data_IF_480889177859
#
_entry.id   IF_480889177859
#
_cell.length_a   1.000
_cell.length_b   1.000
_cell.length_c   1.000
_cell.angle_alpha   90.00
_cell.angle_beta   90.00
_cell.angle_gamma   90.00
#
_symmetry.space_group_name_H-M   'P 1'
#
loop_
_entity.id
_entity.type
_entity.pdbx_description
1 polymer ?
#
# COMPACT_ATOMS: atom_id res chain seq x y z
N UNK A 1 -18.43 33.79 -35.14
CA UNK A 1 -18.27 32.83 -34.46
C UNK A 1 -16.67 32.48 -34.22
N UNK A 2 -15.88 32.82 -33.14
CA UNK A 2 -14.69 32.65 -33.03
C UNK A 2 -13.85 33.40 -31.56
N UNK A 3 -14.69 33.26 -30.47
CA UNK A 3 -14.12 34.18 -29.23
C UNK A 3 -14.03 33.34 -28.35
N UNK A 4 -13.59 32.10 -27.95
CA UNK A 4 -13.73 31.00 -26.91
C UNK A 4 -12.19 30.00 -26.77
N UNK A 5 -10.84 30.42 -27.58
CA UNK A 5 -9.81 29.62 -27.81
C UNK A 5 -8.93 30.21 -26.98
N UNK A 6 -9.16 31.80 -25.94
CA UNK A 6 -7.36 32.39 -25.60
C UNK A 6 -7.98 32.59 -24.05
N UNK A 7 -8.20 31.23 -23.47
CA UNK A 7 -8.61 30.77 -22.04
C UNK A 7 -7.59 29.57 -20.81
N UNK A 8 -7.00 29.04 -21.99
CA UNK A 8 -5.96 28.21 -21.93
C UNK A 8 -4.23 27.81 -21.68
N UNK A 9 -4.18 29.14 -21.65
CA UNK A 9 -2.76 29.96 -21.46
C UNK A 9 -2.22 30.18 -20.46
N UNK A 10 -2.46 30.12 -19.58
CA UNK A 10 -2.05 31.05 -18.44
C UNK A 10 -1.58 29.96 -17.00
N UNK A 11 -0.25 29.96 -16.48
CA UNK A 11 -0.07 28.93 -15.23
C UNK A 11 0.71 27.70 -15.70
N UNK A 12 1.82 27.31 -15.69
CA UNK A 12 3.18 28.18 -14.53
C UNK A 12 4.11 27.93 -15.12
N UNK A 13 4.93 29.09 -14.53
CA UNK A 13 6.39 29.04 -14.91
C UNK A 13 7.04 28.62 -13.49
N UNK A 14 7.87 27.48 -13.51
CA UNK A 14 8.53 27.43 -12.57
C UNK A 14 9.86 26.57 -12.98
N UNK A 15 10.91 27.21 -12.92
CA UNK A 15 12.42 27.27 -13.49
C UNK A 15 12.69 26.07 -12.35
N UNK A 16 13.00 24.88 -13.45
CA UNK A 16 14.27 23.93 -12.41
C UNK A 16 15.25 23.96 -12.91
N UNK A 17 16.33 24.66 -12.51
CA UNK A 17 18.23 24.79 -12.51
C UNK A 17 17.98 23.19 -11.99
N UNK A 18 18.92 22.71 -12.89
CA UNK A 18 19.80 21.59 -12.65
C UNK A 18 19.51 20.73 -11.83
N UNK A 19 19.44 19.04 -12.45
CA UNK A 19 20.23 18.52 -11.96
C UNK A 19 20.16 16.92 -12.91
N UNK A 20 21.47 16.61 -13.72
CA UNK A 20 21.81 16.03 -14.45
C UNK A 20 21.92 14.53 -14.25
N UNK A 21 21.02 14.35 -12.77
CA UNK A 21 20.85 12.79 -12.66
C UNK A 21 19.90 12.09 -14.12
N UNK A 22 20.34 11.52 -14.22
CA UNK A 22 19.36 10.00 -15.33
C UNK A 22 18.63 10.00 -14.70
N UNK A 23 17.45 10.08 -15.25
CA UNK A 23 16.35 10.34 -14.92
C UNK A 23 15.80 8.42 -14.51
N UNK A 24 16.67 7.32 -13.84
CA UNK A 24 16.16 6.12 -14.02
C UNK A 24 14.85 6.21 -13.15
N UNK A 25 14.23 4.95 -13.91
CA UNK A 25 12.58 4.96 -13.90
C UNK A 25 12.54 4.23 -12.63
N UNK A 26 12.45 4.57 -11.75
CA UNK A 26 11.89 4.47 -10.32
C UNK A 26 10.69 3.56 -10.11
N UNK A 27 10.65 2.46 -9.36
CA UNK A 27 9.41 1.95 -9.08
C UNK A 27 9.32 1.06 -7.75
N UNK A 28 7.85 1.24 -7.45
CA UNK A 28 7.65 0.44 -5.99
C UNK A 28 8.42 -1.03 -5.98
N UNK A 29 9.06 -1.46 -5.01
CA UNK A 29 9.30 -3.17 -4.81
C UNK A 29 8.73 -3.52 -3.10
N UNK A 30 8.15 -4.62 -3.28
CA UNK A 30 8.36 -5.70 -1.62
C UNK A 30 9.20 -6.24 -1.39
N UNK A 31 9.15 -5.76 -0.39
CA UNK A 31 10.87 -6.95 0.60
C UNK A 31 10.12 -7.24 1.58
N UNK A 32 10.53 -8.83 2.16
CA UNK A 32 10.66 -9.40 3.03
C UNK A 32 11.86 -8.65 3.71
N UNK A 33 11.25 -8.68 5.80
CA UNK A 33 12.10 -7.83 6.46
C UNK A 33 12.62 -9.20 7.27
N UNK A 34 13.28 -9.39 8.50
CA UNK A 34 13.49 -9.76 9.43
C UNK A 34 12.44 -9.71 10.19
N UNK A 35 11.71 -11.18 11.15
CA UNK A 35 10.38 -10.69 11.93
C UNK A 35 10.86 -9.59 13.22
N UNK A 36 9.44 -8.69 12.82
CA UNK A 36 9.82 -7.60 14.06
C UNK A 36 10.90 -6.34 14.16
N UNK A 37 11.60 -6.78 12.62
CA UNK A 37 12.65 -5.70 12.19
C UNK A 37 12.19 -4.66 11.25
N UNK A 38 11.11 -4.78 10.81
CA UNK A 38 10.33 -3.91 9.59
C UNK A 38 10.46 -2.71 9.71
N UNK A 39 9.87 -2.09 10.99
CA UNK A 39 10.27 -0.32 11.39
C UNK A 39 11.61 0.16 11.66
N UNK A 40 12.56 -1.14 11.87
CA UNK A 40 13.74 -0.42 12.38
C UNK A 40 14.43 -0.47 10.50
N UNK A 41 14.19 -1.51 9.64
CA UNK A 41 14.58 -1.47 8.44
C UNK A 41 13.95 -0.70 7.46
N UNK A 42 12.69 0.00 7.55
CA UNK A 42 12.19 0.91 6.98
C UNK A 42 13.04 2.33 7.22
N UNK A 43 13.37 2.77 8.78
CA UNK A 43 14.14 3.55 9.34
C UNK A 43 15.52 3.80 8.73
N UNK A 44 16.36 2.62 8.81
CA UNK A 44 17.67 2.55 7.94
C UNK A 44 17.86 2.64 6.33
N UNK A 45 16.57 2.13 5.74
CA UNK A 45 16.76 2.62 4.37
C UNK A 45 16.49 3.90 3.95
N UNK A 46 15.17 4.63 5.24
CA UNK A 46 14.74 6.60 4.97
C UNK A 46 16.10 7.18 5.14
N UNK A 47 16.89 6.71 6.10
CA UNK A 47 18.27 7.38 6.20
C UNK A 47 19.07 7.60 4.99
N UNK A 48 19.03 6.59 3.93
CA UNK A 48 19.64 6.54 2.63
C UNK A 48 19.05 7.32 1.39
N UNK A 49 18.17 8.02 1.90
CA UNK A 49 17.30 8.84 0.76
C UNK A 49 16.20 7.92 0.31
N UNK A 50 16.01 7.01 0.36
CA UNK A 50 15.14 5.86 -0.27
C UNK A 50 13.87 6.05 0.43
N UNK A 51 12.96 6.28 -0.46
CA UNK A 51 11.81 6.60 -0.04
C UNK A 51 10.97 4.98 0.11
N UNK A 52 10.10 4.97 1.06
CA UNK A 52 9.85 3.74 1.53
C UNK A 52 8.74 3.89 2.26
N UNK A 53 7.40 2.62 2.64
CA UNK A 53 6.23 2.51 3.05
C UNK A 53 6.23 1.40 4.12
N UNK A 54 5.66 1.24 5.09
CA UNK A 54 5.45 0.57 6.07
C UNK A 54 3.79 0.46 6.06
N UNK A 55 3.12 -1.09 5.84
CA UNK A 55 1.48 -0.80 6.13
C UNK A 55 1.38 -0.96 7.64
N UNK A 56 1.28 0.54 8.43
CA UNK A 56 1.04 0.17 9.96
C UNK A 56 -0.34 0.51 9.51
N UNK A 57 -0.95 0.22 10.54
CA UNK A 57 -2.36 0.50 11.48
C UNK A 57 -2.11 1.00 12.70
N UNK A 58 -2.48 1.99 13.03
CA UNK A 58 -2.82 2.64 14.89
C UNK A 58 -3.91 1.31 15.42
N UNK A 59 -3.50 0.52 16.31
CA UNK A 59 -4.66 -0.34 17.06
C UNK A 59 -4.64 0.30 18.56
N UNK A 60 -5.35 0.63 19.45
CA UNK A 60 -5.61 0.82 20.88
C UNK A 60 -5.74 -0.20 21.71
N UNK A 61 -4.67 -0.81 22.00
CA UNK A 61 -4.54 -2.30 23.11
C UNK A 61 -4.96 -1.47 24.22
N UNK A 62 -6.35 -1.82 25.13
CA UNK A 62 -6.17 -1.90 25.90
C UNK A 62 -5.43 -3.34 27.51
N UNK A 63 -4.78 -2.55 28.24
CA UNK A 63 -4.58 -3.53 29.19
C UNK A 63 -5.26 -3.07 30.48
N UNK A 64 -5.07 -4.04 31.67
CA UNK A 64 -5.98 -3.99 32.77
C UNK A 64 -6.07 -2.76 33.22
N UNK A 65 -4.80 -2.04 33.04
CA UNK A 65 -4.56 -0.49 33.48
C UNK A 65 -4.44 0.54 32.98
N UNK A 66 -4.28 0.26 31.58
CA UNK A 66 -4.04 1.83 30.26
C UNK A 66 -4.49 1.17 29.13
N UNK A 67 -5.00 2.17 28.27
CA UNK A 67 -5.57 2.20 26.88
C UNK A 67 -3.92 2.57 26.20
N UNK A 68 -3.02 1.93 25.34
CA UNK A 68 -2.26 2.70 24.69
C UNK A 68 -2.35 2.46 23.02
N UNK A 69 -2.23 3.43 22.44
CA UNK A 69 -1.94 3.13 20.55
C UNK A 69 -1.00 2.65 20.73
N UNK A 70 -0.62 1.54 19.58
CA UNK A 70 0.25 1.04 18.83
C UNK A 70 0.05 0.61 17.42
N UNK A 71 1.25 0.85 16.95
CA UNK A 71 1.28 0.80 15.92
C UNK A 71 1.48 -0.67 15.16
N UNK A 72 0.62 -1.33 14.59
CA UNK A 72 1.16 -2.63 14.54
C UNK A 72 1.12 -2.47 12.39
N UNK A 73 2.01 -3.80 11.90
CA UNK A 73 2.44 -3.76 10.54
C UNK A 73 1.19 -4.89 10.52
N UNK A 74 0.36 -4.24 9.63
CA UNK A 74 -0.83 -4.91 9.03
C UNK A 74 -0.35 -6.71 8.03
N UNK A 75 0.39 -6.15 7.34
CA UNK A 75 1.18 -7.34 6.31
C UNK A 75 2.98 -7.40 7.12
N UNK A 76 2.55 -8.45 8.31
CA UNK A 76 4.01 -9.29 8.73
C UNK A 76 5.34 -9.16 8.10
N UNK A 77 6.01 -8.75 8.39
CA UNK A 77 7.55 -8.93 7.48
C UNK A 77 7.63 -8.20 5.95
N UNK A 78 6.81 -7.24 5.82
CA UNK A 78 7.01 -6.71 4.66
C UNK A 78 6.81 -5.36 4.69
N UNK A 79 7.50 -4.58 3.90
CA UNK A 79 8.23 -3.32 3.52
C UNK A 79 8.14 -3.35 2.03
N UNK A 80 7.75 -2.13 1.95
CA UNK A 80 7.57 -1.18 0.15
C UNK A 80 8.93 -0.46 0.40
N UNK A 81 9.56 -0.25 -0.37
CA UNK A 81 10.82 0.61 -1.15
C UNK A 81 10.34 0.98 -2.73
N UNK A 82 10.81 2.44 -3.16
CA UNK A 82 10.66 3.22 -4.30
C UNK A 82 12.21 3.19 -4.57
N UNK A 83 12.15 2.69 -5.22
CA UNK A 83 13.50 2.62 -5.72
C UNK A 83 14.16 2.73 -7.29
N UNK A 84 15.02 3.21 -7.99
CA UNK A 84 15.91 2.49 -9.18
C UNK A 84 16.72 1.26 -8.89
N UNK A 85 17.14 0.91 -10.19
CA UNK A 85 17.97 -0.31 -10.72
C UNK A 85 18.98 -0.61 -9.82
N UNK A 86 19.47 0.88 -9.11
CA UNK A 86 20.39 0.69 -9.04
C UNK A 86 20.66 0.82 -7.28
N UNK A 87 19.57 1.36 -6.56
CA UNK A 87 18.94 1.24 -5.26
C UNK A 87 18.72 0.14 -4.57
N UNK A 88 17.83 -1.36 -5.68
CA UNK A 88 17.48 -2.26 -5.68
C UNK A 88 19.00 -3.33 -5.01
N UNK A 89 19.90 -2.88 -5.77
CA UNK A 89 21.09 -3.70 -5.32
C UNK A 89 21.60 -3.56 -3.93
N UNK A 90 21.37 -2.18 -2.90
CA UNK A 90 21.43 -2.16 -2.14
C UNK A 90 20.43 -2.05 -0.85
N UNK A 91 19.04 -3.09 -1.03
CA UNK A 91 17.85 -2.92 -0.09
C UNK A 91 18.42 -4.51 -0.62
N UNK A 92 18.70 -5.34 -1.57
CA UNK A 92 19.02 -6.71 -1.72
C UNK A 92 20.18 -7.45 -1.11
N UNK A 93 21.18 -5.99 -0.33
CA UNK A 93 22.35 -6.55 0.17
C UNK A 93 22.01 -5.50 1.65
N UNK A 94 21.12 -5.36 2.13
CA UNK A 94 20.59 -4.92 3.45
C UNK A 94 20.46 -5.58 4.92
N UNK A 95 21.23 -5.55 5.88
CA UNK A 95 21.48 -7.16 6.76
C UNK A 95 19.92 -7.22 7.61
N UNK A 96 19.19 -6.41 7.14
CA UNK A 96 17.40 -5.91 7.69
C UNK A 96 17.02 -6.98 6.49
N UNK A 97 16.92 -6.79 5.06
CA UNK A 97 16.04 -7.96 4.34
C UNK A 97 16.62 -8.90 3.95
N UNK A 98 15.34 -9.90 4.02
CA UNK A 98 15.68 -11.24 3.90
C UNK A 98 15.38 -11.57 2.30
N UNK A 99 14.68 -10.89 1.31
CA UNK A 99 14.48 -11.30 0.53
C UNK A 99 13.81 -10.10 -0.62
N UNK A 100 13.93 -9.63 -2.03
CA UNK A 100 12.63 -8.90 -2.28
C UNK A 100 11.48 -9.91 -2.89
N UNK A 101 10.50 -9.36 -2.88
CA UNK A 101 9.37 -10.44 -3.58
C UNK A 101 9.57 -10.13 -5.21
N UNK A 102 9.60 -11.50 -5.65
CA UNK A 102 9.47 -11.55 -7.41
C UNK A 102 8.27 -12.24 -7.81
N UNK A 103 8.25 -11.44 -9.12
CA UNK A 103 6.86 -12.14 -9.30
C UNK A 103 6.74 -13.42 -9.61
N UNK A 104 5.49 -14.22 -9.42
CA UNK A 104 5.04 -15.40 -9.49
C UNK A 104 5.52 -16.21 -10.82
N UNK A 105 6.58 -17.28 -10.99
CA UNK A 105 6.63 -17.69 -12.11
C UNK A 105 8.07 -16.68 -12.39
N UNK A 106 8.57 -15.94 -11.84
CA UNK A 106 10.14 -15.54 -12.99
C UNK A 106 10.67 -14.60 -12.22
N UNK A 107 11.95 -14.63 -12.55
CA UNK A 107 13.28 -14.26 -11.48
C UNK A 107 13.01 -12.63 -11.40
N UNK A 108 12.74 -11.89 -12.38
CA UNK A 108 11.98 -10.43 -12.00
C UNK A 108 11.15 -10.00 -10.57
N UNK A 109 11.93 -9.13 -10.36
CA UNK A 109 11.46 -8.48 -9.12
C UNK A 109 9.95 -7.83 -8.83
N UNK A 110 9.01 -8.67 -8.53
CA UNK A 110 7.61 -7.55 -8.26
C UNK A 110 7.77 -6.33 -8.26
N UNK A 111 7.23 -5.63 -9.56
CA UNK A 111 6.91 -4.35 -9.87
C UNK A 111 5.49 -3.75 -9.43
N UNK A 112 5.55 -2.86 -8.33
CA UNK A 112 4.14 -2.83 -7.39
C UNK A 112 3.45 -1.05 -8.35
N UNK A 113 2.78 -0.92 -8.93
CA UNK A 113 2.12 0.45 -9.05
C UNK A 113 1.90 1.34 -8.25
N UNK A 114 2.41 2.71 -8.33
CA UNK A 114 1.78 3.86 -7.09
C UNK A 114 0.45 3.59 -7.08
N UNK A 115 -0.53 3.48 -7.46
CA UNK A 115 -1.97 3.45 -7.53
C UNK A 115 -2.47 1.95 -6.67
N UNK A 116 -1.98 0.95 -6.07
CA UNK A 116 -2.07 -0.25 -4.94
C UNK A 116 -1.12 0.56 -3.96
N UNK A 117 -0.38 0.91 -4.11
CA UNK A 117 0.54 1.59 -3.00
C UNK A 117 -0.44 2.83 -2.29
N UNK A 118 -1.03 3.68 -2.97
CA UNK A 118 -2.14 4.86 -2.33
C UNK A 118 -3.19 4.32 -2.28
N UNK A 119 -3.73 2.97 -2.78
CA UNK A 119 -4.72 2.04 -2.14
C UNK A 119 -4.91 1.81 -0.59
N UNK A 120 -3.57 1.42 -0.46
CA UNK A 120 -3.17 0.80 0.76
C UNK A 120 -2.95 1.84 1.57
N UNK A 121 -2.40 3.12 1.29
CA UNK A 121 -2.35 4.12 2.40
C UNK A 121 -4.10 4.84 2.47
N UNK A 122 -4.61 4.57 1.38
CA UNK A 122 -5.71 4.88 1.75
C UNK A 122 -7.10 4.21 2.58
N UNK A 123 -6.59 2.55 2.36
CA UNK A 123 -7.21 2.05 3.57
C UNK A 123 -6.67 1.85 4.73
N UNK A 124 -5.33 2.07 4.69
CA UNK A 124 -5.25 2.23 6.38
C UNK A 124 -4.75 3.69 6.81
N UNK A 125 -4.98 4.64 6.24
CA UNK A 125 -5.59 6.02 6.69
C UNK A 125 -6.76 6.32 7.08
N UNK A 126 -7.85 5.49 6.31
CA UNK A 126 -9.69 5.84 6.56
C UNK A 126 -10.11 4.50 7.04
N UNK A 127 -9.47 3.45 7.78
CA UNK A 127 -10.34 2.69 8.36
C UNK A 127 -10.30 2.67 9.89
N UNK A 128 -11.45 3.16 10.23
CA UNK A 128 -11.78 2.59 12.00
C UNK A 128 -11.27 1.23 12.31
N UNK A 129 -11.62 0.48 11.20
CA UNK A 129 -12.26 -1.26 11.28
C UNK A 129 -10.30 -1.95 11.28
N UNK A 130 -10.33 -2.19 12.18
CA UNK A 130 -8.82 -3.45 11.99
C UNK A 130 -8.77 -4.32 10.99
N UNK A 131 -7.73 -3.44 9.98
CA UNK A 131 -7.61 -4.48 8.54
C UNK A 131 -6.70 -5.86 8.68
N UNK A 132 -6.94 -6.47 8.30
CA UNK A 132 -5.96 -7.77 8.45
C UNK A 132 -5.76 -7.99 6.65
N UNK A 133 -4.59 -8.68 6.81
CA UNK A 133 -4.47 -9.40 5.19
C UNK A 133 -4.38 -10.81 5.37
N UNK A 134 -4.97 -11.40 4.28
CA UNK A 134 -4.98 -12.65 3.91
C UNK A 134 -4.12 -13.00 2.34
N UNK A 135 -3.17 -14.13 2.55
CA UNK A 135 -2.24 -14.22 1.57
C UNK A 135 -2.69 -15.29 0.37
N UNK A 136 -3.67 -15.93 0.80
CA UNK A 136 -4.67 -17.20 -0.14
C UNK A 136 -6.24 -16.06 -0.24
N UNK A 137 -6.69 -15.58 -1.63
CA UNK A 137 -7.72 -15.06 -2.47
C UNK A 137 -8.70 -16.52 -2.33
N UNK A 138 -9.28 -17.00 -1.81
CA UNK A 138 -10.59 -17.41 -2.77
C UNK A 138 -11.36 -16.24 -2.87
N UNK A 139 -11.83 -16.43 -4.05
CA UNK A 139 -12.66 -15.02 -4.74
C UNK A 139 -13.90 -15.11 -4.61
N UNK A 140 -14.87 -14.38 -4.47
CA UNK A 140 -16.32 -14.45 -5.05
C UNK A 140 -16.36 -12.35 -4.98
N UNK A 141 -17.80 -12.48 -5.64
CA UNK A 141 -18.11 -11.03 -6.57
C UNK A 141 -16.78 -9.56 -6.10
N UNK A 142 -17.03 -9.23 -7.52
CA UNK A 142 -16.37 -7.41 -7.16
C UNK A 142 -17.71 -6.55 -6.74
N UNK A 143 -17.02 -5.68 -5.63
CA UNK A 143 -17.58 -4.44 -5.49
C UNK A 143 -17.51 -3.44 -5.47
N UNK A 144 -18.01 -2.59 -4.87
CA UNK A 144 -17.47 -0.60 -4.74
C UNK A 144 -18.14 -0.84 -3.31
N UNK A 145 -17.51 0.11 -2.59
CA UNK A 145 -17.27 0.69 -1.05
C UNK A 145 -18.18 2.39 -1.64
N UNK A 146 -19.97 2.41 -1.48
CA UNK A 146 -20.17 4.06 -1.81
C UNK A 146 -20.71 4.38 -0.42
N UNK A 147 -20.72 4.28 0.59
CA UNK A 147 -20.61 4.83 2.00
C UNK A 147 -19.28 4.33 2.93
N UNK A 148 -19.29 5.20 3.09
CA UNK A 148 -17.99 5.75 4.60
C UNK A 148 -16.44 6.51 4.40
N UNK A 149 -16.03 5.93 5.09
CA UNK A 149 -14.49 6.77 5.06
C UNK A 149 -13.80 5.95 3.62
N UNK A 150 -14.12 4.66 3.65
CA UNK A 150 -13.52 4.03 2.32
C UNK A 150 -14.11 4.03 1.26
N UNK A 151 -15.04 5.40 0.70
CA UNK A 151 -15.61 5.80 -0.27
C UNK A 151 -14.85 5.34 -1.88
N UNK A 152 -15.06 4.37 -2.90
CA UNK A 152 -14.63 4.61 -4.21
C UNK A 152 -13.62 3.35 -3.97
N UNK A 153 -13.23 2.98 -3.20
CA UNK A 153 -12.48 1.22 -3.34
C UNK A 153 -13.30 0.30 -3.75
N UNK A 154 -12.79 -0.10 -4.45
CA UNK A 154 -13.07 -1.18 -4.89
C UNK A 154 -12.44 -2.44 -4.47
N UNK A 155 -13.19 -3.41 -4.59
CA UNK A 155 -12.74 -5.15 -3.65
C UNK A 155 -13.75 -6.32 -4.07
N UNK A 156 -13.61 -7.63 -3.46
CA UNK A 156 -13.67 -8.51 -3.62
C UNK A 156 -14.67 -9.14 -2.68
N UNK A 157 -15.95 -9.09 -2.17
CA UNK A 157 -16.72 -9.72 -1.18
C UNK A 157 -16.45 -11.05 -0.96
N UNK A 158 -16.15 -11.51 0.26
CA UNK A 158 -16.37 -12.67 1.36
C UNK A 158 -17.52 -12.52 2.14
N UNK A 159 -18.74 -13.07 2.29
CA UNK A 159 -19.98 -13.29 3.66
C UNK A 159 -19.19 -14.73 3.85
N UNK A 160 -19.03 -13.86 5.30
CA UNK A 160 -18.76 -15.27 6.18
C UNK A 160 -19.84 -15.88 6.55
N UNK A 161 -19.76 -16.77 7.32
CA UNK A 161 -21.11 -17.93 7.98
C UNK A 161 -21.47 -17.32 8.52
N UNK A 162 -21.53 -16.35 9.71
CA UNK A 162 -22.07 -15.41 10.50
C UNK A 162 -23.06 -14.22 10.22
N UNK A 163 -22.97 -13.92 8.81
CA UNK A 163 -23.72 -13.04 8.16
C UNK A 163 -22.54 -11.61 8.42
N UNK A 164 -21.50 -11.37 8.35
CA UNK A 164 -20.40 -10.24 8.40
C UNK A 164 -20.05 -10.12 6.72
N UNK A 165 -19.86 -9.11 6.49
CA UNK A 165 -19.73 -8.82 5.07
C UNK A 165 -18.08 -8.45 5.03
N UNK A 166 -17.18 -9.22 4.34
CA UNK A 166 -15.81 -8.70 4.60
C UNK A 166 -15.23 -8.45 3.01
N UNK A 167 -14.60 -7.26 2.66
CA UNK A 167 -14.25 -6.77 1.76
C UNK A 167 -12.67 -7.27 1.70
N UNK A 168 -12.34 -7.69 0.47
CA UNK A 168 -10.70 -8.04 0.32
C UNK A 168 -10.50 -7.11 -0.88
N UNK A 169 -9.37 -6.31 -0.65
CA UNK A 169 -8.57 -5.47 -1.38
C UNK A 169 -7.67 -6.02 -2.03
N UNK A 170 -7.49 -6.48 -3.28
CA UNK A 170 -6.25 -7.13 -3.95
C UNK A 170 -5.16 -6.43 -3.86
N UNK A 171 -3.94 -6.99 -3.61
CA UNK A 171 -2.58 -5.95 -3.79
C UNK A 171 -1.62 -6.81 -4.41
N UNK A 172 -1.88 -6.95 -5.51
CA UNK A 172 -1.19 -7.66 -6.60
C UNK A 172 0.68 -8.24 -5.95
N UNK A 173 0.67 -9.56 -6.76
CA UNK A 173 1.92 -10.51 -5.92
C UNK A 173 1.73 -10.40 -4.34
N UNK A 174 1.47 -9.64 -3.67
CA UNK A 174 1.17 -10.02 -1.93
C UNK A 174 0.25 -10.52 -1.38
N UNK A 175 -1.09 -10.66 -2.09
CA UNK A 175 -2.89 -11.19 -1.30
C UNK A 175 -3.42 -10.09 -1.52
N UNK A 176 -4.57 -9.76 -0.48
CA UNK A 176 -5.10 -8.89 -0.30
C UNK A 176 -5.39 -8.30 1.46
N UNK A 177 -5.53 -6.90 1.79
CA UNK A 177 -6.02 -6.55 2.51
C UNK A 177 -7.83 -6.79 3.01
N UNK A 178 -8.26 -7.56 4.02
CA UNK A 178 -9.07 -7.77 4.12
C UNK A 178 -9.80 -7.02 5.51
N UNK A 179 -11.07 -6.35 4.74
CA UNK A 179 -11.79 -5.64 5.55
C UNK A 179 -12.96 -5.80 5.65
N UNK A 180 -13.62 -5.33 7.31
CA UNK A 180 -15.15 -6.17 7.95
C UNK A 180 -16.00 -4.43 7.28
N UNK A 181 -17.33 -4.94 6.52
CA UNK A 181 -17.44 -3.41 5.83
C UNK A 181 -19.35 -4.08 6.38
N UNK A 182 -19.90 -3.22 6.94
CA UNK A 182 -21.56 -3.19 6.34
C UNK A 182 -22.35 -3.25 5.06
N UNK A 183 -22.60 -4.52 4.48
CA UNK A 183 -23.39 -4.46 3.68
C UNK A 183 -24.02 -3.21 2.87
N UNK A 184 -24.78 -2.76 3.93
CA UNK A 184 -25.34 -1.52 3.19
C UNK A 184 -24.48 -0.16 2.97
N UNK A 185 -23.22 -0.22 3.27
CA UNK A 185 -21.68 0.47 2.68
C UNK A 185 -21.01 0.19 1.27
N UNK A 186 -22.06 -1.22 0.71
CA UNK A 186 -21.44 -1.61 -0.78
C UNK A 186 -22.27 -1.75 -1.90
N UNK A 187 -21.73 -1.39 -3.01
CA UNK A 187 -22.75 -2.08 -4.56
C UNK A 187 -22.30 -2.81 -4.75
N UNK A 188 -22.83 -3.60 -5.99
CA UNK A 188 -22.53 -4.53 -6.74
C UNK A 188 -22.24 -4.16 -7.94
N UNK A 189 -21.04 -4.60 -8.56
CA UNK A 189 -20.29 -3.74 -9.88
C UNK A 189 -20.99 -5.13 -11.19
#
# INVERSE_FOLDING_TARGET
METLNEISKICVSAVNWTDDREAHEKFWVAAYTRPRCEKKAVAEIKKLGIETYLPTQVQIRQWSDRKKKIETAIIPMVAFFYVDKTEISFIRNHALIIRIISQPGETAYARIPDIQIEKLKFVLGQSDVPVSFVPDLKVEDNVRIVRGNLIGLTGKVIQSEYGETDIIVGIDFLGGCKLRINRLNIELL
#
